data_IF_447662916410
#
_entry.id   IF_447662916410
#
_cell.length_a   1.000
_cell.length_b   1.000
_cell.length_c   1.000
_cell.angle_alpha   90.00
_cell.angle_beta   90.00
_cell.angle_gamma   90.00
#
_symmetry.space_group_name_H-M   'P 1'
#
loop_
_entity.id
_entity.type
_entity.pdbx_description
1 polymer ?
#
# COMPACT_ATOMS: atom_id res chain seq x y z
N UNK A 1 8.53 -7.00 4.88
CA UNK A 1 7.08 -6.27 3.91
C UNK A 1 6.03 -5.21 4.01
N UNK A 2 5.58 -5.12 5.28
CA UNK A 2 5.04 -3.79 5.25
C UNK A 2 5.81 -2.68 5.51
N UNK A 3 6.76 -2.52 5.74
CA UNK A 3 8.03 -1.69 5.76
C UNK A 3 8.29 -1.30 4.47
N UNK A 4 8.40 -2.16 3.56
CA UNK A 4 8.70 -1.66 1.54
C UNK A 4 7.47 -0.90 0.97
N UNK A 5 6.18 -1.80 1.46
CA UNK A 5 5.26 -1.27 1.25
C UNK A 5 4.36 0.27 1.34
N UNK A 6 5.20 0.44 2.56
CA UNK A 6 5.13 1.98 3.01
C UNK A 6 5.70 2.85 2.17
N UNK A 7 7.00 2.43 2.64
CA UNK A 7 8.17 3.29 1.42
C UNK A 7 7.65 3.77 0.42
N UNK A 8 7.40 2.59 -0.44
CA UNK A 8 6.72 2.67 -1.84
C UNK A 8 6.04 3.47 -1.85
N UNK A 9 4.53 3.66 -0.93
CA UNK A 9 3.30 4.40 -0.79
C UNK A 9 3.71 5.73 -0.53
N UNK A 10 5.06 6.20 -0.02
CA UNK A 10 5.28 7.32 0.46
C UNK A 10 6.43 8.12 -0.88
N UNK A 11 7.12 7.20 -1.83
CA UNK A 11 7.70 7.86 -2.59
C UNK A 11 6.66 8.25 -4.11
N UNK A 12 5.88 7.21 -3.87
CA UNK A 12 4.43 7.31 -4.95
C UNK A 12 3.74 8.92 -4.33
N UNK A 13 3.54 9.09 -3.22
CA UNK A 13 2.83 10.00 -2.61
C UNK A 13 3.85 11.42 -3.26
N UNK A 14 5.26 11.12 -2.50
CA UNK A 14 5.87 12.43 -3.23
C UNK A 14 6.24 13.17 -4.48
N UNK A 15 5.98 11.94 -5.10
CA UNK A 15 6.22 12.33 -7.02
C UNK A 15 4.53 12.84 -7.68
N UNK A 16 3.58 12.33 -6.23
CA UNK A 16 2.24 13.28 -6.94
C UNK A 16 2.42 14.43 -6.61
N UNK A 17 2.71 14.87 -5.51
CA UNK A 17 3.00 15.84 -4.32
C UNK A 17 3.59 16.87 -5.90
N UNK A 18 4.68 16.49 -6.22
CA UNK A 18 5.60 17.51 -7.13
C UNK A 18 5.37 17.58 -8.13
N UNK A 19 4.74 16.60 -8.99
CA UNK A 19 3.96 16.86 -10.25
C UNK A 19 3.27 17.69 -10.94
N UNK A 20 4.52 17.88 -11.99
CA UNK A 20 3.36 19.12 -12.80
C UNK A 20 2.25 19.15 -12.95
N UNK A 21 1.62 20.22 -13.07
CA UNK A 21 -0.22 20.26 -12.99
C UNK A 21 -0.72 19.57 -14.26
N UNK A 22 -1.53 18.08 -14.02
CA UNK A 22 -1.81 17.21 -15.34
C UNK A 22 -2.33 17.88 -16.37
N UNK A 23 -2.94 17.15 -17.43
CA UNK A 23 -3.81 17.81 -18.23
C UNK A 23 -4.68 16.39 -17.84
N UNK A 24 -6.19 16.56 -17.16
CA UNK A 24 -6.91 15.92 -17.24
C UNK A 24 -6.90 14.94 -18.28
N UNK A 25 -7.09 13.18 -18.41
CA UNK A 25 -7.78 12.81 -18.87
C UNK A 25 -6.43 12.82 -20.27
N UNK A 26 -6.08 13.21 -20.06
CA UNK A 26 -3.99 13.30 -21.77
C UNK A 26 -2.90 12.18 -20.06
N UNK A 27 -2.87 12.85 -19.32
CA UNK A 27 -1.49 12.50 -18.40
C UNK A 27 -1.22 11.29 -17.99
N UNK A 28 -1.09 9.84 -18.64
CA UNK A 28 -1.20 8.98 -18.29
C UNK A 28 -0.07 8.44 -17.16
N UNK A 29 0.61 9.25 -17.13
CA UNK A 29 1.83 8.82 -16.15
C UNK A 29 1.06 9.24 -15.13
N UNK A 30 0.62 10.53 -14.41
CA UNK A 30 -0.20 10.92 -13.02
C UNK A 30 -1.23 9.97 -12.72
N UNK A 31 -2.34 9.51 -14.06
CA UNK A 31 -3.66 7.98 -13.71
C UNK A 31 -2.64 7.04 -13.60
N UNK A 32 -1.57 6.62 -13.82
CA UNK A 32 -0.85 5.53 -13.16
C UNK A 32 -0.23 5.77 -12.26
N UNK A 33 0.30 6.59 -11.49
CA UNK A 33 0.54 7.19 -10.25
C UNK A 33 -0.69 7.10 -9.17
N UNK A 34 -1.88 7.72 -9.26
CA UNK A 34 -3.12 7.79 -8.67
C UNK A 34 -3.39 5.84 -8.39
N UNK A 35 -3.52 5.26 -9.60
CA UNK A 35 -3.14 3.83 -9.30
C UNK A 35 -2.71 2.90 -8.58
N UNK A 36 -1.63 3.34 -8.98
CA UNK A 36 -0.25 2.61 -7.60
C UNK A 36 -0.45 3.36 -6.29
N UNK A 37 -0.86 4.12 -6.16
CA UNK A 37 -1.22 4.84 -5.08
C UNK A 37 -2.35 3.82 -4.21
N UNK A 38 -3.61 3.84 -4.91
CA UNK A 38 -4.58 3.02 -4.32
C UNK A 38 -4.24 1.25 -4.52
N UNK A 39 -3.11 0.98 -4.77
CA UNK A 39 -3.34 -0.33 -4.81
C UNK A 39 -1.99 -0.68 -3.47
N UNK A 40 -1.27 0.33 -3.16
CA UNK A 40 -0.40 0.21 -2.52
C UNK A 40 -0.77 0.08 -1.00
N UNK A 41 -2.25 1.13 -0.98
CA UNK A 41 -2.65 1.18 0.00
C UNK A 41 -3.97 -0.04 0.61
N UNK A 42 -4.34 -0.48 -0.78
CA UNK A 42 -5.01 -1.97 -0.86
C UNK A 42 -4.17 -2.99 -0.37
N UNK A 43 -3.03 -2.67 -0.70
CA UNK A 43 -1.69 -3.71 0.20
C UNK A 43 -1.60 -3.77 1.45
N UNK A 44 -1.31 -2.55 1.52
CA UNK A 44 -1.71 -2.34 3.50
C UNK A 44 -2.64 -2.43 4.33
N UNK A 45 -3.56 -2.39 3.53
CA UNK A 45 -4.81 -2.53 4.37
C UNK A 45 -5.22 -3.96 4.55
N UNK A 46 -4.50 -4.79 3.34
CA UNK A 46 -4.54 -5.96 3.69
C UNK A 46 -3.85 -6.69 4.49
N UNK A 47 -2.22 -6.53 4.66
CA UNK A 47 -1.15 -6.83 5.54
C UNK A 47 -1.90 -6.10 7.46
N UNK A 48 -2.26 -5.36 7.32
CA UNK A 48 -2.71 -4.75 8.75
C UNK A 48 -4.13 -6.03 9.24
N UNK A 49 -4.62 -6.41 8.41
CA UNK A 49 -6.16 -6.92 8.22
C UNK A 49 -6.32 -8.29 8.38
N UNK A 50 -4.47 -8.49 8.29
CA UNK A 50 -4.25 -10.46 8.73
C UNK A 50 -4.44 -10.61 10.16
N UNK A 51 -5.22 -11.32 10.57
CA UNK A 51 -5.23 -11.68 12.14
C UNK A 51 -4.19 -12.29 12.33
N UNK A 52 -3.07 -11.61 13.67
CA UNK A 52 -2.26 -12.11 13.69
C UNK A 52 -2.29 -14.07 14.40
N UNK A 53 -1.42 -14.75 13.64
CA UNK A 53 -2.44 -16.06 14.04
C UNK A 53 -1.44 -16.12 15.49
N UNK A 54 -2.23 -16.09 16.83
CA UNK A 54 -1.58 -16.36 17.95
C UNK A 54 -1.85 -17.44 17.81
N UNK A 55 -0.16 -18.16 18.28
CA UNK A 55 0.54 -19.49 18.50
C UNK A 55 -0.83 -19.90 18.97
N UNK A 56 -1.45 -21.17 18.41
CA UNK A 56 -2.79 -22.47 19.23
C UNK A 56 -0.93 -23.33 19.84
N UNK A 57 -0.96 -22.57 21.59
CA UNK A 57 0.07 -23.46 22.01
C UNK A 57 -1.14 -24.52 22.39
N UNK A 58 -0.66 -25.85 22.15
CA UNK A 58 -1.04 -26.56 22.53
C UNK A 58 -0.97 -27.33 23.85
N UNK A 59 -2.19 -26.99 24.14
CA UNK A 59 -2.26 -27.77 25.57
C UNK A 59 -2.93 -29.17 25.15
N UNK A 60 -1.79 -30.01 25.25
CA UNK A 60 -2.34 -31.37 25.65
C UNK A 60 -2.53 -31.32 27.15
N UNK A 61 -3.32 -31.94 27.63
CA UNK A 61 -3.47 -32.28 29.04
C UNK A 61 -4.97 -33.21 29.50
N UNK A 62 -4.97 -34.43 29.34
CA UNK A 62 -6.00 -35.38 29.76
C UNK A 62 -5.92 -36.53 29.29
#
# INVERSE_FOLDING_TARGET
MESNLKNKLKEINEEIRYYPGPIAGCDVQFDWLLEQRIRLTNQLKKVGNIPRREPIDVIDQG
#
